data_IF_502081284954
#
_entry.id   IF_502081284954
#
_cell.length_a   1.000
_cell.length_b   1.000
_cell.length_c   1.000
_cell.angle_alpha   90.00
_cell.angle_beta   90.00
_cell.angle_gamma   90.00
#
_symmetry.space_group_name_H-M   'P 1'
#
loop_
_entity.id
_entity.type
_entity.pdbx_description
1 polymer ?
#
# COMPACT_ATOMS: atom_id res chain seq x y z
N UNK A 1 13.21 -34.03 -22.05
CA UNK A 1 12.39 -32.77 -21.39
C UNK A 1 13.05 -31.41 -22.35
N UNK A 2 11.73 -31.02 -22.96
CA UNK A 2 11.37 -30.26 -23.69
C UNK A 2 12.14 -29.02 -23.45
N UNK A 3 12.80 -27.91 -24.25
CA UNK A 3 13.34 -26.49 -23.85
C UNK A 3 12.11 -25.92 -23.14
N UNK A 4 10.91 -25.82 -23.16
CA UNK A 4 9.38 -25.44 -22.32
C UNK A 4 9.69 -25.48 -20.77
N UNK A 5 10.29 -27.00 -20.33
CA UNK A 5 10.26 -27.16 -19.24
C UNK A 5 11.74 -27.05 -18.64
N UNK A 6 12.98 -26.93 -18.97
CA UNK A 6 13.94 -26.09 -18.29
C UNK A 6 13.61 -24.74 -18.42
N UNK A 7 12.61 -23.28 -19.46
CA UNK A 7 12.52 -22.15 -19.16
C UNK A 7 11.82 -22.18 -18.07
N UNK A 8 10.72 -23.30 -17.34
CA UNK A 8 9.38 -22.95 -16.09
C UNK A 8 10.48 -23.44 -15.37
N UNK A 9 11.15 -24.16 -15.20
CA UNK A 9 11.99 -24.68 -13.97
C UNK A 9 12.93 -23.62 -13.39
N UNK A 10 13.86 -22.83 -14.60
CA UNK A 10 14.27 -22.12 -14.20
C UNK A 10 13.71 -20.66 -13.66
N UNK A 11 12.81 -20.33 -14.31
CA UNK A 11 11.91 -19.36 -13.89
C UNK A 11 11.27 -19.66 -12.42
N UNK A 12 11.01 -20.32 -12.28
CA UNK A 12 10.33 -20.90 -10.71
C UNK A 12 11.51 -20.74 -9.98
N UNK A 13 12.73 -21.37 -9.91
CA UNK A 13 14.05 -21.13 -9.18
C UNK A 13 14.73 -19.83 -8.74
N UNK A 14 14.48 -18.99 -10.03
CA UNK A 14 14.78 -17.69 -9.88
C UNK A 14 13.74 -16.55 -9.11
N UNK A 15 12.32 -17.68 -8.83
CA UNK A 15 11.62 -16.59 -8.16
C UNK A 15 12.01 -16.93 -6.80
N UNK A 16 11.91 -18.60 -6.61
CA UNK A 16 12.09 -18.91 -5.40
C UNK A 16 13.80 -18.20 -4.42
N UNK A 17 14.47 -18.10 -5.17
CA UNK A 17 15.95 -17.09 -4.88
C UNK A 17 15.51 -15.83 -4.82
N UNK A 18 14.43 -14.97 -5.20
CA UNK A 18 14.09 -13.50 -5.28
C UNK A 18 13.07 -13.24 -3.69
N UNK A 19 12.19 -14.56 -3.81
CA UNK A 19 11.38 -14.50 -2.67
C UNK A 19 12.33 -14.79 -1.24
N UNK A 20 13.36 -15.63 -1.09
CA UNK A 20 14.59 -16.03 -0.21
C UNK A 20 15.29 -14.82 0.16
N UNK A 21 15.57 -14.02 -0.95
CA UNK A 21 16.56 -12.96 -0.66
C UNK A 21 15.64 -11.27 -0.20
N UNK A 22 14.77 -11.93 -0.39
CA UNK A 22 13.69 -10.65 0.12
C UNK A 22 12.94 -10.96 1.62
N UNK A 23 13.28 -12.52 2.08
CA UNK A 23 12.55 -12.81 3.49
C UNK A 23 13.45 -12.54 4.17
N UNK A 24 15.07 -12.69 3.69
CA UNK A 24 16.08 -12.18 4.61
C UNK A 24 16.22 -10.82 4.87
N UNK A 25 16.62 -10.11 3.71
CA UNK A 25 16.38 -8.14 4.20
C UNK A 25 15.66 -7.76 4.80
N UNK A 26 14.01 -8.31 4.59
CA UNK A 26 12.67 -8.25 5.28
C UNK A 26 13.47 -8.38 7.19
N UNK A 27 13.69 -9.62 7.19
CA UNK A 27 14.26 -9.94 8.80
C UNK A 27 14.99 -9.64 9.41
N UNK A 28 15.79 -9.38 8.71
CA UNK A 28 17.34 -7.86 9.29
C UNK A 28 16.63 -6.90 9.17
N UNK A 29 15.93 -5.71 8.43
CA UNK A 29 15.32 -4.76 8.73
C UNK A 29 14.24 -5.23 10.51
N UNK A 30 13.66 -6.33 10.45
CA UNK A 30 12.36 -6.49 11.47
C UNK A 30 13.54 -6.53 12.63
N UNK A 31 14.61 -7.56 12.55
CA UNK A 31 15.57 -7.51 13.70
C UNK A 31 16.23 -6.31 14.00
N UNK A 32 15.84 -5.03 13.44
CA UNK A 32 16.75 -3.50 14.07
C UNK A 32 18.03 -3.58 13.37
N UNK A 33 18.23 -4.33 12.15
CA UNK A 33 18.99 -4.29 11.38
C UNK A 33 19.74 -2.66 10.79
N UNK A 34 21.04 -1.63 10.85
CA UNK A 34 21.31 -0.96 10.35
C UNK A 34 21.35 -0.17 8.57
N UNK A 35 21.21 0.99 8.19
CA UNK A 35 21.03 1.05 7.00
C UNK A 35 22.29 0.30 6.28
N UNK A 36 23.53 0.92 7.15
CA UNK A 36 24.46 0.19 6.58
C UNK A 36 24.48 -1.60 6.47
N UNK A 37 24.13 -2.44 7.39
CA UNK A 37 24.11 -3.41 7.50
C UNK A 37 23.19 -3.90 6.33
N UNK A 38 22.15 -3.70 6.03
CA UNK A 38 20.65 -3.65 4.72
C UNK A 38 21.67 -3.39 3.86
N UNK A 39 22.25 -2.59 3.60
CA UNK A 39 23.12 -2.08 2.25
C UNK A 39 24.70 -3.70 2.21
N UNK A 40 24.79 -3.56 3.19
CA UNK A 40 25.75 -4.73 2.81
C UNK A 40 25.17 -6.31 2.33
N UNK A 41 24.10 -6.26 2.87
CA UNK A 41 23.20 -7.90 2.78
C UNK A 41 23.06 -7.39 0.79
N UNK A 42 22.85 -6.32 0.85
CA UNK A 42 22.40 -6.04 -0.80
C UNK A 42 23.26 -6.45 -1.69
N UNK A 43 24.80 -5.67 -0.75
CA UNK A 43 25.82 -5.82 -1.91
C UNK A 43 26.20 -7.19 -2.23
N UNK A 44 26.22 -7.96 -1.39
CA UNK A 44 26.73 -10.15 -1.08
C UNK A 44 25.69 -10.66 -1.96
N UNK A 45 24.46 -10.46 -1.51
CA UNK A 45 23.20 -11.36 -2.29
C UNK A 45 23.22 -10.35 -3.68
N UNK A 46 23.21 -9.40 -3.84
CA UNK A 46 23.06 -9.14 -5.58
C UNK A 46 23.83 -9.19 -6.70
N UNK A 47 24.93 -9.72 -6.26
CA UNK A 47 25.84 -10.43 -7.25
C UNK A 47 25.56 -11.02 -8.32
N UNK A 48 24.55 -11.79 -7.82
CA UNK A 48 23.96 -13.31 -8.88
C UNK A 48 23.14 -12.37 -9.64
N UNK A 49 22.26 -11.12 -9.21
CA UNK A 49 21.02 -11.08 -9.91
C UNK A 49 21.95 -9.78 -11.07
N UNK A 50 22.73 -8.99 -10.45
CA UNK A 50 23.27 -7.76 -11.08
C UNK A 50 25.13 -7.82 -11.68
N UNK A 51 25.29 -7.74 -12.53
CA UNK A 51 26.80 -7.16 -13.04
C UNK A 51 27.44 -6.02 -12.28
N UNK A 52 27.96 -5.91 -10.94
CA UNK A 52 28.62 -4.33 -10.20
C UNK A 52 29.89 -4.54 -9.46
N UNK A 53 30.64 -3.50 -9.76
CA UNK A 53 31.56 -3.85 -8.92
C UNK A 53 31.55 -2.14 -8.07
N UNK A 54 30.49 -1.57 -7.79
CA UNK A 54 30.10 -0.31 -6.59
C UNK A 54 28.77 -0.17 -6.63
N UNK A 55 28.39 -0.54 -5.37
CA UNK A 55 26.93 0.29 -4.99
C UNK A 55 26.94 1.29 -4.14
N UNK A 56 25.95 2.59 -4.47
CA UNK A 56 26.11 3.61 -3.69
C UNK A 56 24.84 3.72 -3.02
N UNK A 57 24.32 4.30 -2.21
CA UNK A 57 23.14 4.56 -1.41
C UNK A 57 22.84 6.19 -1.29
N UNK A 58 22.27 6.91 -1.92
CA UNK A 58 22.25 8.56 -2.02
C UNK A 58 20.01 8.84 -1.33
N UNK A 59 20.41 9.56 -0.56
CA UNK A 59 19.03 9.89 -0.05
C UNK A 59 18.88 11.44 0.25
N UNK A 60 18.14 11.54 -0.63
CA UNK A 60 16.98 13.24 -0.74
C UNK A 60 17.26 13.55 0.97
N UNK A 61 17.50 14.65 1.36
CA UNK A 61 17.81 15.47 2.38
C UNK A 61 16.09 15.95 3.07
N UNK A 62 15.90 16.11 4.21
CA UNK A 62 14.23 17.05 4.84
C UNK A 62 14.18 17.82 3.70
N UNK A 63 14.72 18.77 3.38
CA UNK A 63 14.35 19.87 2.59
C UNK A 63 13.85 19.39 1.00
N UNK A 64 14.29 18.38 0.70
CA UNK A 64 13.68 18.16 -0.81
C UNK A 64 14.78 18.27 -1.95
N UNK A 65 15.58 19.28 -1.46
CA UNK A 65 16.28 19.99 -2.57
C UNK A 65 17.79 19.43 -2.99
N UNK A 66 18.26 18.51 -1.67
CA UNK A 66 19.83 17.67 -2.16
C UNK A 66 19.60 16.19 -1.86
N UNK A 67 20.84 15.71 -3.23
CA UNK A 67 20.85 14.49 -2.65
C UNK A 67 21.91 14.06 -2.03
N UNK A 68 22.13 13.48 -1.17
CA UNK A 68 23.58 12.99 0.19
C UNK A 68 23.64 11.61 -0.05
N UNK A 69 24.65 11.39 -0.30
CA UNK A 69 25.42 10.12 -0.23
C UNK A 69 25.58 9.33 1.06
N UNK A 70 24.68 8.38 1.51
CA UNK A 70 24.68 7.88 2.87
C UNK A 70 25.31 6.92 2.99
N UNK A 71 25.62 5.89 1.97
CA UNK A 71 26.49 5.06 2.13
C UNK A 71 27.08 4.80 0.73
N UNK A 72 28.02 3.85 0.52
CA UNK A 72 28.56 2.99 -0.66
C UNK A 72 29.93 2.03 -0.35
N UNK A 73 29.76 1.26 -1.05
CA UNK A 73 30.97 0.00 -1.27
C UNK A 73 31.53 -0.29 -2.35
N UNK A 74 32.65 -0.55 -3.31
CA UNK A 74 33.34 -0.16 -3.95
C UNK A 74 34.76 -1.73 -3.92
N UNK A 75 34.52 -2.29 -5.27
CA UNK A 75 36.25 -2.80 -4.92
C UNK A 75 37.28 -2.21 -5.32
N UNK A 76 37.00 -0.87 -6.23
CA UNK A 76 37.89 -0.04 -6.71
C UNK A 76 38.19 1.17 -5.54
N UNK A 77 38.99 1.93 -5.12
CA UNK A 77 39.10 3.16 -4.40
C UNK A 77 37.94 4.01 -4.80
N UNK A 78 37.24 4.59 -3.41
CA UNK A 78 36.24 5.16 -3.33
C UNK A 78 36.73 6.79 -3.55
N UNK A 79 36.13 8.16 -4.07
CA UNK A 79 36.94 9.14 -4.56
C UNK A 79 34.98 9.50 -3.71
N UNK A 80 34.22 9.43 -4.23
CA UNK A 80 32.64 9.77 -4.22
C UNK A 80 32.13 9.07 -2.93
N UNK A 81 32.59 9.63 -1.47
CA UNK A 81 32.21 9.17 -0.60
C UNK A 81 31.05 8.99 0.60
N UNK A 82 30.61 8.39 1.25
CA UNK A 82 29.86 9.35 2.53
C UNK A 82 30.00 10.74 2.75
N UNK A 83 28.61 11.12 2.47
CA UNK A 83 28.50 13.21 2.80
C UNK A 83 28.72 13.58 1.90
N UNK A 84 28.95 13.46 0.37
CA UNK A 84 28.79 13.67 -0.53
C UNK A 84 27.26 14.61 -0.83
N UNK A 85 27.12 15.61 -1.63
CA UNK A 85 26.12 16.29 -2.00
C UNK A 85 25.75 16.93 -2.53
N UNK A 86 24.46 16.95 -4.17
CA UNK A 86 24.50 17.65 -4.94
C UNK A 86 22.72 18.33 -5.11
N UNK A 87 22.63 19.72 -5.74
CA UNK A 87 21.26 19.72 -5.85
C UNK A 87 20.89 18.75 -6.77
N UNK A 88 19.19 18.24 -6.49
CA UNK A 88 18.44 17.53 -6.90
C UNK A 88 17.81 18.18 -8.09
N UNK A 89 17.35 19.49 -7.77
CA UNK A 89 16.69 20.26 -9.24
C UNK A 89 17.85 21.17 -10.10
N UNK A 90 17.48 19.99 -11.18
CA UNK A 90 18.28 20.93 -12.66
C UNK A 90 19.36 19.49 -12.69
N UNK A 91 19.44 18.13 -12.26
CA UNK A 91 20.21 17.30 -12.03
C UNK A 91 19.37 16.25 -12.94
N UNK A 92 20.42 15.04 -13.65
CA UNK A 92 19.72 13.78 -14.48
C UNK A 92 18.88 13.18 -13.19
N UNK A 93 19.53 13.25 -11.67
CA UNK A 93 18.67 12.11 -10.64
C UNK A 93 16.40 12.79 -10.67
N UNK A 94 16.54 14.02 -11.23
CA UNK A 94 15.52 15.31 -10.89
C UNK A 94 14.16 13.95 -11.89
N UNK A 95 14.76 13.85 -12.94
CA UNK A 95 14.52 13.16 -14.19
C UNK A 95 14.02 11.76 -14.18
N UNK A 96 14.72 11.02 -13.31
CA UNK A 96 14.61 9.52 -12.36
C UNK A 96 13.80 9.75 -11.55
N UNK A 97 13.98 10.29 -10.79
CA UNK A 97 12.62 10.10 -9.71
C UNK A 97 11.28 10.77 -10.47
N UNK A 98 11.34 11.53 -10.88
CA UNK A 98 9.92 11.91 -11.82
C UNK A 98 9.60 10.95 -12.85
N UNK A 99 10.50 10.45 -13.20
CA UNK A 99 9.77 9.55 -14.15
C UNK A 99 9.40 8.08 -13.72
N UNK A 100 10.12 7.96 -12.03
CA UNK A 100 9.60 6.52 -11.48
C UNK A 100 10.34 5.62 -12.09
N UNK A 101 10.86 6.19 -12.22
CA UNK A 101 11.91 4.43 -13.70
C UNK A 101 13.49 4.61 -13.72
N UNK A 102 13.99 3.77 -13.11
CA UNK A 102 15.49 3.04 -13.26
C UNK A 102 15.89 3.85 -14.56
N UNK A 103 17.45 4.24 -14.52
CA UNK A 103 18.20 4.71 -15.35
C UNK A 103 19.32 4.22 -15.60
N UNK A 104 19.63 3.64 -17.06
CA UNK A 104 20.87 3.01 -17.35
C UNK A 104 21.72 4.27 -17.93
N UNK A 105 23.18 4.33 -17.38
CA UNK A 105 24.39 4.79 -18.17
C UNK A 105 25.06 4.16 -19.08
N UNK A 106 25.28 3.15 -19.74
CA UNK A 106 26.28 2.30 -20.43
C UNK A 106 27.43 2.67 -20.84
N UNK A 107 27.61 3.71 -20.67
CA UNK A 107 28.81 4.76 -21.13
C UNK A 107 29.49 5.80 -20.29
N UNK A 108 29.92 6.09 -19.06
CA UNK A 108 29.83 7.75 -18.31
C UNK A 108 31.20 8.12 -18.61
N UNK A 109 31.93 7.74 -18.99
CA UNK A 109 32.75 8.45 -20.19
C UNK A 109 32.10 9.51 -21.24
N UNK A 110 31.42 8.71 -22.04
CA UNK A 110 30.70 9.66 -23.26
C UNK A 110 29.90 10.32 -22.60
N UNK A 111 28.58 10.08 -21.13
CA UNK A 111 27.77 10.56 -20.58
C UNK A 111 28.50 12.08 -19.96
N UNK A 112 30.13 11.94 -19.45
CA UNK A 112 30.92 13.31 -18.59
C UNK A 112 31.04 13.86 -19.92
N UNK A 113 31.44 13.41 -21.24
CA UNK A 113 31.58 14.84 -22.23
C UNK A 113 30.43 15.18 -22.85
N UNK A 114 29.25 14.67 -22.59
CA UNK A 114 28.15 15.32 -22.98
C UNK A 114 28.04 16.24 -21.75
N UNK A 115 28.18 16.50 -20.62
CA UNK A 115 28.16 16.66 -19.44
C UNK A 115 29.33 17.01 -18.91
N UNK A 116 30.10 17.83 -18.96
CA UNK A 116 31.06 18.03 -18.44
C UNK A 116 31.40 19.03 -16.79
N UNK A 117 29.99 19.26 -16.78
CA UNK A 117 29.56 20.12 -15.37
C UNK A 117 29.19 19.55 -14.38
N UNK A 118 29.11 17.87 -14.73
CA UNK A 118 28.85 16.66 -13.87
C UNK A 118 29.95 16.53 -13.17
N UNK A 119 29.99 17.19 -11.53
CA UNK A 119 30.86 16.68 -10.62
C UNK A 119 30.63 15.14 -9.95
N UNK A 120 29.48 14.33 -9.47
CA UNK A 120 29.15 13.12 -9.67
C UNK A 120 29.99 12.38 -10.43
N UNK A 121 29.41 12.85 -11.82
CA UNK A 121 30.10 11.86 -13.01
C UNK A 121 31.42 11.60 -13.11
N UNK A 122 31.98 12.73 -12.86
CA UNK A 122 33.67 12.63 -12.81
C UNK A 122 34.37 12.21 -11.89
N UNK A 123 33.97 12.05 -10.52
CA UNK A 123 34.32 11.65 -9.33
C UNK A 123 34.56 10.12 -9.43
N UNK A 124 33.36 9.31 -9.82
CA UNK A 124 32.92 8.02 -10.32
C UNK A 124 33.88 7.33 -11.43
N UNK A 125 33.92 8.69 -12.65
CA UNK A 125 34.55 8.17 -13.56
C UNK A 125 36.34 7.58 -13.46
N UNK A 126 36.81 8.50 -12.37
CA UNK A 126 38.04 8.96 -11.93
C UNK A 126 38.62 7.48 -10.99
N UNK A 127 36.97 7.10 -10.28
CA UNK A 127 37.08 5.85 -9.48
C UNK A 127 37.39 4.53 -9.89
N UNK A 128 37.12 4.50 -11.75
CA UNK A 128 37.33 3.53 -12.31
C UNK A 128 36.03 2.95 -13.30
N UNK A 129 35.02 3.99 -12.65
CA UNK A 129 33.82 2.60 -13.41
C UNK A 129 33.23 3.69 -14.70
N UNK A 130 32.40 2.63 -15.33
CA UNK A 130 32.06 2.71 -16.65
C UNK A 130 30.79 3.07 -17.14
N UNK A 131 29.92 2.20 -16.23
CA UNK A 131 28.98 1.75 -16.60
C UNK A 131 27.95 2.35 -14.93
N UNK A 132 26.41 2.89 -15.34
CA UNK A 132 25.83 2.92 -14.22
C UNK A 132 24.23 2.82 -13.91
N UNK A 133 24.19 1.98 -13.45
CA UNK A 133 22.45 1.69 -12.91
C UNK A 133 21.62 2.24 -12.03
N UNK A 134 20.76 3.03 -11.80
CA UNK A 134 20.57 4.27 -11.43
C UNK A 134 18.68 3.87 -11.07
N UNK A 135 18.83 3.33 -9.76
CA UNK A 135 17.13 3.11 -9.15
C UNK A 135 16.83 4.00 -8.22
N UNK A 136 15.45 4.33 -8.25
CA UNK A 136 14.87 5.42 -7.65
C UNK A 136 14.13 4.61 -6.57
N UNK A 137 14.69 5.20 -5.32
CA UNK A 137 13.48 4.67 -3.87
C UNK A 137 12.44 5.59 -3.94
N UNK A 138 11.37 5.26 -3.95
CA UNK A 138 9.93 5.66 -3.66
C UNK A 138 9.01 4.39 -2.93
N UNK A 139 8.55 5.41 -1.85
CA UNK A 139 7.26 4.98 -1.18
C UNK A 139 6.19 5.49 -1.46
N UNK A 140 5.00 5.10 -1.78
CA UNK A 140 3.43 5.03 -1.77
C UNK A 140 3.77 6.37 -3.09
N UNK A 141 4.98 6.90 -4.10
CA UNK A 141 4.80 7.49 -5.05
C UNK A 141 6.35 8.34 -4.72
N UNK A 142 6.31 8.67 -2.98
CA UNK A 142 7.32 9.77 -2.81
C UNK A 142 8.32 9.41 -3.12
N UNK A 143 9.27 9.67 -3.29
CA UNK A 143 10.49 9.62 -4.18
C UNK A 143 11.72 9.86 -2.76
N UNK A 144 12.41 9.19 -2.05
CA UNK A 144 13.50 9.18 -0.83
C UNK A 144 14.35 9.44 -0.92
N UNK A 145 15.08 8.58 -2.65
CA UNK A 145 16.55 8.49 -2.74
C UNK A 145 16.83 7.58 -4.04
N UNK A 146 18.18 7.27 -3.84
CA UNK A 146 18.71 6.30 -4.99
C UNK A 146 19.20 5.23 -4.84
N UNK A 147 19.48 4.21 -5.14
CA UNK A 147 20.37 3.32 -5.47
C UNK A 147 21.02 2.55 -6.75
N UNK A 148 22.06 2.82 -6.67
CA UNK A 148 23.18 2.83 -7.97
C UNK A 148 24.03 1.67 -7.58
N UNK A 149 23.85 0.76 -8.66
CA UNK A 149 24.43 -0.40 -9.09
C UNK A 149 25.12 0.25 -10.23
N UNK A 150 26.90 0.00 -9.88
CA UNK A 150 27.88 0.78 -11.28
C UNK A 150 29.07 -0.22 -11.17
N UNK A 151 29.77 -0.25 -12.70
CA UNK A 151 30.44 -1.60 -13.10
C UNK A 151 31.53 -0.79 -13.54
N UNK A 152 32.34 -1.72 -13.36
CA UNK A 152 33.92 -0.55 -14.09
C UNK A 152 34.12 -1.35 -15.90
N UNK A 153 33.07 -1.65 -16.87
CA UNK A 153 32.70 -2.62 -17.89
C UNK A 153 31.33 -1.91 -18.15
N UNK A 154 31.93 -1.39 -19.46
CA UNK A 154 31.19 -0.33 -20.55
C UNK A 154 29.73 -1.08 -20.76
N UNK A 155 28.93 -1.04 -20.85
CA UNK A 155 27.85 -1.81 -21.04
C UNK A 155 27.33 -3.05 -20.66
N UNK A 156 27.27 -2.85 -19.30
CA UNK A 156 27.26 -4.01 -18.51
C UNK A 156 25.33 -4.18 -17.90
N UNK A 157 24.57 -3.32 -18.60
CA UNK A 157 23.09 -3.31 -18.05
C UNK A 157 22.20 -3.13 -19.52
N UNK A 158 21.58 -4.12 -19.36
CA UNK A 158 20.29 -4.12 -20.58
C UNK A 158 18.75 -3.74 -20.13
N UNK A 159 18.21 -3.95 -20.65
CA UNK A 159 16.25 -3.64 -20.48
C UNK A 159 16.14 -5.06 -19.94
N UNK A 160 16.42 -6.26 -19.67
CA UNK A 160 15.83 -7.37 -19.13
C UNK A 160 16.50 -7.36 -17.48
N UNK A 161 17.82 -6.46 -17.36
CA UNK A 161 18.01 -5.73 -15.85
C UNK A 161 16.80 -5.12 -15.47
N UNK A 162 16.18 -4.44 -16.23
CA UNK A 162 14.56 -3.54 -15.70
C UNK A 162 13.72 -3.97 -15.06
N UNK A 163 13.14 -5.11 -15.73
CA UNK A 163 12.15 -5.77 -15.84
C UNK A 163 12.32 -6.51 -14.21
N UNK A 164 13.51 -7.27 -14.18
CA UNK A 164 13.67 -7.79 -12.92
C UNK A 164 13.85 -7.23 -11.84
N UNK A 165 14.16 -5.55 -11.86
CA UNK A 165 14.37 -4.71 -11.19
C UNK A 165 12.49 -3.98 -11.06
N UNK A 166 11.93 -3.93 -11.45
CA UNK A 166 10.85 -3.77 -11.35
C UNK A 166 9.69 -4.42 -10.31
N UNK A 167 10.01 -6.10 -9.88
CA UNK A 167 9.03 -6.54 -9.45
C UNK A 167 9.99 -6.37 -7.93
N UNK A 168 11.12 -5.99 -7.41
CA UNK A 168 11.95 -5.87 -6.71
C UNK A 168 11.98 -4.35 -5.84
N UNK A 169 11.35 -3.54 -6.45
CA UNK A 169 11.21 -1.78 -6.50
C UNK A 169 10.76 -1.29 -5.52
N UNK A 170 9.76 -1.38 -5.10
CA UNK A 170 9.24 -1.42 -3.86
C UNK A 170 9.02 -2.00 -2.81
N UNK A 171 9.94 -2.83 -2.58
CA UNK A 171 10.37 -3.58 -1.45
C UNK A 171 11.50 -3.37 -1.24
N UNK A 172 12.53 -3.08 -2.01
CA UNK A 172 14.05 -2.68 -1.63
C UNK A 172 13.81 -0.87 -1.01
N UNK A 173 12.92 -0.11 -1.61
CA UNK A 173 12.72 1.00 -1.14
C UNK A 173 12.41 1.17 -0.26
N UNK A 174 11.19 -0.03 0.35
CA UNK A 174 10.60 -0.03 1.53
C UNK A 174 11.86 -0.31 3.01
N UNK A 175 12.65 -1.49 2.30
CA UNK A 175 13.46 -1.71 3.33
C UNK A 175 14.31 -1.06 3.26
N UNK A 176 15.35 -0.29 2.85
CA UNK A 176 15.92 1.10 2.84
C UNK A 176 15.83 2.50 3.56
N UNK A 177 13.76 2.71 3.29
CA UNK A 177 13.28 3.77 4.02
C UNK A 177 13.35 3.58 5.69
N UNK A 178 12.95 2.07 5.98
CA UNK A 178 12.93 1.92 7.17
C UNK A 178 14.64 1.54 7.79
N UNK A 179 15.18 1.42 7.35
CA UNK A 179 16.99 1.38 7.71
C UNK A 179 17.78 2.77 7.51
N UNK A 180 17.33 3.30 6.90
CA UNK A 180 17.69 4.79 7.09
C UNK A 180 16.91 5.45 8.19
N UNK A 181 16.08 5.17 8.36
CA UNK A 181 15.05 6.43 9.48
C UNK A 181 16.22 6.30 10.92
N UNK A 182 16.21 4.54 11.12
CA UNK A 182 16.53 4.55 12.18
C UNK A 182 18.21 5.44 13.20
N UNK A 183 18.89 5.93 12.07
CA UNK A 183 19.76 6.70 12.91
C UNK A 183 19.57 7.65 13.78
N UNK A 184 18.32 8.08 13.79
CA UNK A 184 18.00 9.73 14.57
C UNK A 184 17.03 9.09 15.67
N UNK A 185 16.96 8.31 16.31
CA UNK A 185 15.89 7.71 17.28
C UNK A 185 15.86 6.49 18.46
N UNK A 186 16.27 6.17 19.40
CA UNK A 186 15.95 4.70 19.99
C UNK A 186 14.42 4.13 19.00
N UNK A 187 14.24 3.45 18.65
CA UNK A 187 13.06 2.43 18.14
C UNK A 187 12.14 2.84 18.60
N UNK A 188 11.29 3.20 17.94
CA UNK A 188 10.15 4.00 18.74
C UNK A 188 8.54 3.15 18.73
N UNK A 189 8.12 2.93 19.45
CA UNK A 189 6.52 1.63 20.00
C UNK A 189 6.00 2.26 17.57
N UNK A 190 5.93 3.45 17.38
CA UNK A 190 5.46 3.55 15.96
C UNK A 190 5.93 2.85 14.83
N UNK A 191 7.33 2.53 15.16
CA UNK A 191 7.96 2.17 13.63
C UNK A 191 7.27 0.10 14.07
N UNK A 192 7.65 -0.32 15.41
CA UNK A 192 7.08 -1.38 15.07
C UNK A 192 5.43 -1.64 15.12
N UNK A 193 4.69 -0.89 15.62
CA UNK A 193 3.15 -0.76 15.32
C UNK A 193 2.88 -0.84 13.73
N UNK A 194 3.62 -0.32 12.96
CA UNK A 194 3.74 0.18 11.80
C UNK A 194 3.71 -1.46 10.84
N UNK A 195 5.36 -1.82 11.48
CA UNK A 195 5.74 -3.22 10.47
C UNK A 195 4.54 -4.67 11.14
N UNK A 196 3.85 -3.81 12.90
CA UNK A 196 2.75 -5.36 13.07
C UNK A 196 1.41 -4.96 12.26
N UNK A 197 1.13 -3.56 11.86
CA UNK A 197 -0.12 -3.48 11.17
C UNK A 197 0.32 -3.95 9.70
N UNK A 198 1.24 -4.05 9.10
CA UNK A 198 1.53 -4.35 7.49
C UNK A 198 1.39 -6.02 7.77
N UNK A 199 2.14 -6.78 8.82
CA UNK A 199 1.85 -8.38 8.52
C UNK A 199 0.58 -8.82 9.36
N UNK A 200 -0.44 -7.64 9.84
CA UNK A 200 -1.45 -8.51 10.54
C UNK A 200 -2.24 -7.80 9.03
N UNK A 201 -1.91 -7.44 8.25
CA UNK A 201 -2.96 -6.91 7.28
C UNK A 201 -2.64 -7.71 5.86
N UNK A 202 -1.47 -8.66 5.97
CA UNK A 202 -0.95 -9.64 5.02
C UNK A 202 -1.49 -11.03 5.28
N UNK A 203 -1.86 -11.05 6.98
CA UNK A 203 -2.04 -12.58 7.26
C UNK A 203 -3.52 -12.48 7.47
N UNK A 204 -4.46 -11.33 7.40
CA UNK A 204 -5.96 -11.43 7.39
C UNK A 204 -6.74 -9.85 6.54
N UNK A 205 -6.80 -10.43 5.28
CA UNK A 205 -7.83 -9.44 4.65
C UNK A 205 -9.24 -8.70 5.65
N UNK A 206 -9.58 -9.61 6.39
CA UNK A 206 -10.46 -9.00 7.66
C UNK A 206 -10.36 -8.24 8.56
N UNK A 207 -9.03 -8.39 8.68
CA UNK A 207 -8.20 -7.78 9.99
C UNK A 207 -7.45 -6.21 9.14
N UNK A 208 -7.41 -6.84 8.29
CA UNK A 208 -6.54 -5.31 7.46
C UNK A 208 -8.17 -3.96 7.43
N UNK A 209 -9.45 -4.57 7.54
CA UNK A 209 -10.98 -3.78 6.84
C UNK A 209 -11.22 -3.53 8.52
N UNK A 210 -10.94 -3.88 9.45
CA UNK A 210 -10.97 -3.57 10.81
C UNK A 210 -10.26 -2.27 11.25
N UNK A 211 -8.77 -1.88 11.00
CA UNK A 211 -7.83 -1.23 11.01
C UNK A 211 -8.16 -0.10 10.58
N UNK A 212 -8.40 -0.29 9.05
CA UNK A 212 -8.33 0.60 8.13
C UNK A 212 -9.91 1.29 8.43
N UNK A 213 -11.24 0.65 8.81
CA UNK A 213 -12.55 1.04 9.77
C UNK A 213 -11.91 1.93 10.93
N UNK A 214 -11.13 1.25 11.58
CA UNK A 214 -10.95 2.18 12.65
C UNK A 214 -10.11 3.78 12.47
N UNK A 215 -9.53 3.47 11.70
CA UNK A 215 -8.00 4.39 11.17
C UNK A 215 -9.24 5.32 10.43
N UNK A 216 -10.21 5.34 9.97
CA UNK A 216 -11.29 6.26 9.13
C UNK A 216 -12.01 6.89 10.19
N UNK A 217 -12.51 5.89 10.95
CA UNK A 217 -13.42 6.82 12.27
C UNK A 217 -12.97 7.40 13.53
N UNK A 218 -11.83 6.73 13.78
CA UNK A 218 -11.01 7.44 15.04
C UNK A 218 -10.98 9.04 15.14
N UNK A 219 -10.84 9.93 13.64
CA UNK A 219 -10.52 11.02 13.94
C UNK A 219 -12.23 11.86 14.11
N UNK A 220 -12.88 11.61 14.11
CA UNK A 220 -14.11 11.97 14.31
C UNK A 220 -14.89 11.59 15.86
N UNK A 221 -14.37 10.83 16.39
CA UNK A 221 -14.53 10.37 17.55
C UNK A 221 -13.48 11.25 18.39
N UNK A 222 -12.02 11.19 18.24
CA UNK A 222 -11.37 11.40 19.10
C UNK A 222 -9.92 12.26 18.50
N UNK A 223 -9.42 12.83 17.70
CA UNK A 223 -9.09 13.37 17.14
C UNK A 223 -7.09 13.42 18.31
N UNK A 224 -7.29 13.81 19.03
CA UNK A 224 -6.00 13.56 20.03
C UNK A 224 -5.72 11.93 20.48
N UNK A 225 -6.52 10.88 20.05
CA UNK A 225 -6.27 9.65 20.32
C UNK A 225 -6.20 8.92 19.10
N UNK A 226 -6.34 9.41 18.05
CA UNK A 226 -6.52 8.25 16.71
C UNK A 226 -5.80 7.80 16.44
N UNK A 227 -4.13 7.76 16.84
CA UNK A 227 -2.96 6.76 16.53
C UNK A 227 -2.93 6.19 17.64
N UNK A 228 -3.40 6.13 18.99
CA UNK A 228 -4.08 5.04 19.95
C UNK A 228 -4.58 4.15 19.57
N UNK A 229 -6.12 4.33 18.60
CA UNK A 229 -7.30 3.67 18.33
C UNK A 229 -6.57 2.55 17.37
N UNK A 230 -5.74 2.86 16.83
CA UNK A 230 -4.73 2.72 15.58
C UNK A 230 -3.98 1.17 15.80
N UNK A 231 -3.41 1.64 17.01
CA UNK A 231 -2.52 0.96 17.43
C UNK A 231 -2.94 -0.09 18.14
N UNK A 232 -4.07 0.15 19.33
CA UNK A 232 -5.04 -0.62 19.69
C UNK A 232 -5.46 -1.67 18.97
N UNK A 233 -6.12 -1.38 17.91
CA UNK A 233 -6.72 -2.42 17.27
C UNK A 233 -5.71 -2.98 15.75
N UNK A 234 -4.70 -2.37 16.09
CA UNK A 234 -2.95 -3.46 15.15
C UNK A 234 -3.31 -4.76 16.16
N UNK A 235 -2.73 -4.66 17.59
CA UNK A 235 -2.39 -5.43 18.61
C UNK A 235 -3.91 -6.08 18.95
N UNK A 236 -4.76 -5.97 18.88
CA UNK A 236 -6.07 -6.61 19.34
C UNK A 236 -6.36 -7.62 17.99
N UNK A 237 -6.14 -7.23 16.61
CA UNK A 237 -6.23 -8.15 15.33
C UNK A 237 -4.92 -9.35 15.77
N UNK A 238 -4.24 -8.49 15.90
CA UNK A 238 -2.77 -9.59 15.88
C UNK A 238 -2.73 -10.79 17.06
N UNK A 239 -3.48 -10.08 18.08
CA UNK A 239 -3.71 -11.52 19.11
C UNK A 239 -5.07 -12.52 18.82
N UNK A 240 -5.93 -12.05 17.74
CA UNK A 240 -6.53 -12.68 17.46
C UNK A 240 -5.95 -13.76 16.37
N UNK A 241 -5.39 -13.14 15.16
CA UNK A 241 -4.50 -14.13 14.30
C UNK A 241 -3.34 -14.99 15.27
N UNK A 242 -2.83 -14.91 16.23
CA UNK A 242 -2.24 -15.65 16.92
C UNK A 242 -2.81 -16.91 17.78
N UNK A 243 -4.01 -16.52 17.93
CA UNK A 243 -5.23 -17.48 18.70
C UNK A 243 -5.78 -18.18 17.30
N UNK A 244 -5.61 -18.13 16.15
CA UNK A 244 -5.97 -19.13 14.82
C UNK A 244 -4.75 -19.83 14.19
N UNK A 245 -4.97 -21.30 14.82
CA UNK A 245 -3.80 -22.66 14.26
C UNK A 245 -3.16 -22.42 12.80
N UNK A 246 -2.03 -21.36 12.65
CA UNK A 246 -0.63 -21.31 11.35
C UNK A 246 0.49 -21.04 12.27
N UNK A 247 1.30 -21.38 11.80
CA UNK A 247 2.35 -21.93 12.78
C UNK A 247 4.20 -20.58 11.89
N UNK A 248 3.64 -19.87 11.16
CA UNK A 248 5.07 -18.99 10.59
C UNK A 248 5.19 -17.52 10.41
N UNK A 249 3.64 -17.37 10.30
CA UNK A 249 3.10 -15.80 10.01
C UNK A 249 2.38 -15.04 12.10
N UNK A 250 2.47 -16.30 12.83
CA UNK A 250 2.23 -15.79 14.33
C UNK A 250 3.45 -15.65 14.84
N UNK A 251 4.54 -16.20 14.41
CA UNK A 251 5.94 -16.35 14.71
C UNK A 251 6.20 -15.14 15.01
N UNK A 252 6.36 -14.39 13.63
CA UNK A 252 6.65 -13.36 13.39
C UNK A 252 5.87 -11.69 14.25
N UNK A 253 4.57 -12.16 13.94
CA UNK A 253 3.75 -11.28 15.19
C UNK A 253 4.41 -11.26 16.70
N UNK A 254 4.59 -12.38 17.03
CA UNK A 254 4.83 -12.91 18.53
C UNK A 254 5.95 -12.05 18.94
N UNK A 255 6.65 -12.35 17.61
CA UNK A 255 8.28 -11.82 17.57
C UNK A 255 8.30 -10.10 18.02
N UNK A 256 7.50 -9.25 16.92
CA UNK A 256 7.48 -7.97 16.68
C UNK A 256 6.50 -7.38 18.20
N UNK A 257 5.66 -8.30 18.62
CA UNK A 257 4.80 -7.51 19.86
C UNK A 257 5.57 -7.95 20.67
N UNK A 258 6.89 -8.65 21.12
CA UNK A 258 7.76 -8.56 22.30
C UNK A 258 9.22 -7.31 22.35
N UNK A 259 8.59 -7.06 21.04
CA UNK A 259 9.38 -5.35 20.91
C UNK A 259 9.12 -4.18 21.05
N UNK A 260 7.83 -4.53 21.10
CA UNK A 260 7.03 -2.75 21.31
C UNK A 260 7.03 -2.65 22.62
N UNK A 261 7.32 -1.44 23.51
CA UNK A 261 7.79 -1.40 25.02
C UNK A 261 6.02 -1.07 25.31
N UNK A 262 6.14 -1.13 26.41
CA UNK A 262 4.38 -0.90 27.23
C UNK A 262 4.21 0.49 26.49
N UNK A 263 2.69 0.58 25.66
CA UNK A 263 2.14 1.56 25.41
C UNK A 263 0.90 1.83 26.86
N UNK A 264 1.22 2.28 27.64
CA UNK A 264 0.31 2.29 28.87
C UNK A 264 -0.95 2.63 28.02
N UNK A 265 -1.24 3.84 27.31
CA UNK A 265 -2.61 4.19 26.76
C UNK A 265 -2.88 3.09 25.89
N UNK A 266 -2.55 2.49 24.92
CA UNK A 266 -2.80 1.31 24.98
C UNK A 266 -3.03 0.60 25.31
N UNK A 267 -2.63 0.00 26.42
CA UNK A 267 -3.08 -1.23 27.44
C UNK A 267 -4.31 -0.95 28.09
N UNK A 268 -4.54 0.43 28.68
CA UNK A 268 -5.50 0.98 28.70
C UNK A 268 -7.09 0.63 27.85
N UNK A 269 -6.59 0.63 26.91
CA UNK A 269 -7.79 0.28 25.59
C UNK A 269 -7.77 -0.82 25.81
N UNK A 270 -7.22 -2.13 25.52
CA UNK A 270 -6.91 -3.35 25.73
C UNK A 270 -8.04 -4.28 26.80
N UNK A 271 -7.42 -3.47 28.26
CA UNK A 271 -7.59 -4.01 28.95
C UNK A 271 -9.35 -3.39 29.15
N UNK A 272 -9.66 -2.30 29.18
CA UNK A 272 -11.07 -1.35 28.76
C UNK A 272 -12.42 -2.61 27.44
N UNK A 273 -11.31 -3.13 26.41
CA UNK A 273 -11.71 -3.84 25.47
C UNK A 273 -12.01 -5.60 25.93
N UNK A 274 -11.05 -5.68 27.22
CA UNK A 274 -11.64 -7.45 27.61
C UNK A 274 -12.59 -7.14 28.57
N UNK A 275 -12.80 -6.03 29.24
CA UNK A 275 -13.80 -6.17 30.17
C UNK A 275 -15.09 -5.23 29.98
N UNK A 276 -15.87 -6.04 29.84
CA UNK A 276 -17.41 -5.65 28.90
C UNK A 276 -18.20 -4.57 29.57
N UNK A 277 -18.00 -5.09 31.22
CA UNK A 277 -18.39 -4.01 32.33
C UNK A 277 -17.88 -2.27 32.17
N UNK A 278 -16.99 -2.39 31.71
CA UNK A 278 -16.59 -0.80 31.70
C UNK A 278 -16.64 -0.29 30.58
N UNK A 279 -17.30 -0.73 29.62
CA UNK A 279 -17.96 -0.47 28.31
C UNK A 279 -19.63 0.23 28.38
N UNK A 280 -19.97 -1.02 29.61
CA UNK A 280 -21.10 -0.75 30.19
C UNK A 280 -21.60 0.77 30.40
N UNK A 281 -20.36 1.79 31.12
CA UNK A 281 -20.29 2.70 31.96
C UNK A 281 -21.01 3.62 30.59
N UNK A 282 -21.16 3.63 29.64
CA UNK A 282 -21.07 4.37 28.46
C UNK A 282 -22.89 5.03 28.31
N UNK A 283 -23.51 4.87 28.53
CA UNK A 283 -25.19 5.27 29.14
C UNK A 283 -25.24 6.56 28.55
N UNK A 284 -25.71 7.13 27.08
CA UNK A 284 -26.16 8.26 26.84
C UNK A 284 -25.03 9.57 26.76
N UNK A 285 -24.92 9.98 27.96
CA UNK A 285 -24.43 11.25 28.52
C UNK A 285 -22.51 11.95 29.02
N UNK A 286 -22.25 10.62 28.71
CA UNK A 286 -21.03 10.82 29.24
C UNK A 286 -19.51 10.44 28.10
N UNK A 287 -20.38 9.87 26.83
CA UNK A 287 -18.94 8.95 25.97
C UNK A 287 -17.89 10.02 25.28
N UNK A 288 -18.16 11.30 25.35
CA UNK A 288 -17.35 11.96 24.60
C UNK A 288 -15.94 12.42 25.69
N UNK A 289 -16.03 12.19 27.09
CA UNK A 289 -15.30 12.23 28.00
C UNK A 289 -14.14 11.21 28.48
N UNK A 290 -14.83 10.23 27.42
CA UNK A 290 -13.56 8.83 28.15
C UNK A 290 -13.00 8.26 27.01
N UNK A 291 -12.10 8.98 26.10
CA UNK A 291 -11.70 8.34 24.73
C UNK A 291 -10.78 7.28 24.76
N UNK A 292 -11.20 6.51 25.94
CA UNK A 292 -10.08 5.62 25.80
C UNK A 292 -11.55 3.89 25.43
N UNK A 293 -12.35 4.68 26.37
CA UNK A 293 -13.55 3.78 26.50
C UNK A 293 -13.62 3.76 25.19
N UNK A 294 -13.94 4.64 24.89
CA UNK A 294 -14.68 5.07 23.32
C UNK A 294 -13.89 4.15 21.68
N UNK A 295 -12.35 3.93 22.70
CA UNK A 295 -11.63 3.45 21.09
C UNK A 295 -12.12 1.90 21.75
N UNK A 296 -12.01 1.16 22.66
CA UNK A 296 -12.41 0.23 22.79
C UNK A 296 -13.68 -0.50 22.35
N UNK A 297 -15.04 0.10 22.67
CA UNK A 297 -16.22 0.06 21.98
C UNK A 297 -15.96 0.15 20.18
N UNK A 298 -15.26 1.10 19.89
CA UNK A 298 -15.09 1.15 18.35
C UNK A 298 -14.57 0.07 18.12
N UNK A 299 -13.37 -0.26 18.26
CA UNK A 299 -12.94 -1.81 17.58
C UNK A 299 -13.90 -2.68 18.34
N UNK A 300 -14.75 -2.92 18.74
CA UNK A 300 -15.45 -4.05 19.46
C UNK A 300 -16.57 -3.94 18.12
N UNK A 301 -17.27 -2.54 18.38
CA UNK A 301 -18.18 -2.37 17.39
C UNK A 301 -17.62 -3.12 15.82
N UNK A 302 -16.57 -2.12 15.47
CA UNK A 302 -15.92 -2.86 14.05
C UNK A 302 -15.39 -4.17 14.07
N UNK A 303 -15.27 -5.07 14.63
CA UNK A 303 -14.86 -6.00 15.08
C UNK A 303 -16.26 -7.21 14.54
N UNK A 304 -17.16 -7.15 14.98
CA UNK A 304 -18.50 -7.36 15.19
C UNK A 304 -19.10 -7.27 14.03
N UNK A 305 -19.52 -6.27 14.04
CA UNK A 305 -19.83 -5.72 11.82
C UNK A 305 -19.32 -6.38 11.13
N UNK A 306 -17.58 -6.74 11.04
CA UNK A 306 -16.83 -6.97 9.93
C UNK A 306 -17.30 -8.72 10.13
N UNK A 307 -17.26 -9.51 11.29
CA UNK A 307 -18.00 -10.86 11.57
C UNK A 307 -19.70 -11.16 10.86
N UNK A 308 -20.54 -10.08 11.14
CA UNK A 308 -21.76 -10.43 10.80
C UNK A 308 -21.41 -10.11 9.40
N UNK A 309 -21.13 -8.86 8.84
CA UNK A 309 -21.06 -8.74 7.16
C UNK A 309 -20.80 -10.39 6.42
N UNK A 310 -19.48 -10.81 7.16
CA UNK A 310 -19.16 -12.30 6.66
C UNK A 310 -20.33 -13.09 6.33
N UNK A 311 -21.16 -13.01 8.17
CA UNK A 311 -22.00 -14.48 7.67
C UNK A 311 -23.36 -14.25 7.43
N UNK A 312 -23.62 -13.11 7.00
CA UNK A 312 -24.99 -12.05 6.44
C UNK A 312 -24.49 -11.62 4.71
N UNK A 313 -25.55 -11.76 3.69
CA UNK A 313 -25.49 -10.98 2.62
C UNK A 313 -25.90 -10.08 2.15
N UNK A 314 -26.18 -8.97 2.72
CA UNK A 314 -27.04 -7.56 3.28
C UNK A 314 -26.44 -7.16 4.27
N UNK A 315 -26.23 -5.63 4.27
CA UNK A 315 -25.72 -4.36 4.83
C UNK A 315 -26.43 -3.91 6.17
N UNK A 316 -27.50 -3.98 5.69
CA UNK A 316 -28.44 -3.54 6.88
C UNK A 316 -28.42 -4.51 7.97
N UNK A 317 -28.81 -6.12 7.65
CA UNK A 317 -28.67 -6.84 8.97
C UNK A 317 -28.13 -6.76 9.82
N UNK A 318 -26.42 -6.68 9.81
CA UNK A 318 -25.40 -6.54 11.05
C UNK A 318 -25.44 -5.04 11.83
N UNK A 319 -25.90 -3.93 11.11
CA UNK A 319 -26.58 -2.34 11.94
C UNK A 319 -27.44 -3.54 12.86
N UNK A 320 -28.66 -3.82 12.59
CA UNK A 320 -30.20 -3.95 13.08
C UNK A 320 -29.34 -5.17 14.49
N UNK A 321 -28.58 -5.91 14.18
CA UNK A 321 -27.91 -6.75 15.20
C UNK A 321 -26.93 -5.91 16.53
N UNK A 322 -26.32 -4.83 15.88
CA UNK A 322 -25.55 -4.08 16.89
C UNK A 322 -26.39 -3.24 17.25
N UNK A 323 -27.76 -2.58 16.88
CA UNK A 323 -28.31 -1.70 17.72
C UNK A 323 -29.76 -2.63 18.86
N UNK A 324 -29.58 -4.05 18.53
CA UNK A 324 -30.38 -4.73 19.86
C UNK A 324 -29.22 -4.67 21.32
N UNK A 325 -28.45 -4.50 20.97
CA UNK A 325 -27.37 -4.66 22.62
C UNK A 325 -26.92 -2.89 22.36
N UNK A 326 -27.33 -2.35 22.73
CA UNK A 326 -26.69 -0.83 22.81
C UNK A 326 -26.11 -0.53 24.19
N UNK A 327 -26.25 -1.31 25.11
CA UNK A 327 -25.09 -1.12 26.40
C UNK A 327 -23.69 -2.02 25.85
N UNK A 328 -23.41 -2.88 24.73
CA UNK A 328 -22.39 -2.94 24.41
C UNK A 328 -21.98 -2.04 23.37
N UNK A 329 -22.71 -2.05 22.42
CA UNK A 329 -21.96 -1.04 20.81
C UNK A 329 -23.08 0.11 21.19
N UNK A 330 -22.46 0.86 21.49
CA UNK A 330 -22.70 1.99 21.55
C UNK A 330 -23.47 3.22 20.39
N UNK A 331 -24.44 3.32 20.69
CA UNK A 331 -25.64 3.97 19.51
C UNK A 331 -24.99 5.49 18.31
N UNK A 332 -23.82 6.12 19.02
CA UNK A 332 -23.10 6.80 18.42
C UNK A 332 -22.33 6.16 17.51
N UNK A 333 -21.86 5.44 17.91
CA UNK A 333 -20.46 4.35 17.25
C UNK A 333 -21.23 3.91 16.06
N UNK A 334 -22.42 3.01 16.46
CA UNK A 334 -23.36 2.61 15.30
C UNK A 334 -23.53 3.40 14.19
N UNK A 335 -23.90 4.66 14.52
CA UNK A 335 -24.64 5.39 13.68
C UNK A 335 -23.19 6.03 12.93
N UNK A 336 -22.30 6.29 13.55
CA UNK A 336 -20.77 6.69 12.70
C UNK A 336 -20.40 5.67 11.70
N UNK A 337 -20.34 4.77 12.25
CA UNK A 337 -19.76 3.28 11.12
C UNK A 337 -21.00 3.36 9.91
N UNK A 338 -22.30 3.75 10.38
CA UNK A 338 -23.16 3.25 9.43
C UNK A 338 -23.13 4.84 8.06
N UNK A 339 -23.14 5.56 8.94
CA UNK A 339 -22.52 6.83 7.67
C UNK A 339 -21.32 6.68 7.02
N UNK A 340 -19.91 6.03 7.80
CA UNK A 340 -19.12 5.58 7.12
C UNK A 340 -18.95 4.46 5.90
N UNK A 341 -20.20 3.53 6.10
CA UNK A 341 -20.24 2.74 4.79
C UNK A 341 -21.08 3.68 3.97
N UNK A 342 -21.77 3.79 4.23
CA UNK A 342 -23.38 4.63 3.07
C UNK A 342 -22.01 5.58 2.78
N UNK A 343 -21.53 6.60 3.04
CA UNK A 343 -20.36 7.89 1.91
C UNK A 343 -19.73 7.13 0.96
N UNK A 344 -19.06 5.66 1.61
CA UNK A 344 -18.11 5.03 0.84
C UNK A 344 -18.81 4.45 -0.48
N UNK A 345 -20.22 3.87 -0.14
CA UNK A 345 -20.64 3.48 -1.17
C UNK A 345 -21.45 3.84 -2.52
N UNK A 346 -21.66 5.55 -1.68
CA UNK A 346 -21.84 6.68 -2.57
C UNK A 346 -20.77 7.12 -3.31
N UNK A 347 -19.81 7.23 -3.31
CA UNK A 347 -18.74 7.73 -3.95
C UNK A 347 -18.12 6.75 -5.48
N UNK A 348 -18.65 5.81 -5.11
CA UNK A 348 -18.20 4.77 -6.19
C UNK A 348 -19.13 3.73 -7.37
N UNK A 349 -20.37 4.55 -7.12
CA UNK A 349 -21.35 4.17 -7.88
C UNK A 349 -21.55 4.99 -9.10
N UNK A 350 -22.02 4.36 -9.96
CA UNK A 350 -21.90 4.60 -11.52
C UNK A 350 -23.39 4.23 -12.35
N UNK A 351 -23.85 5.01 -12.83
CA UNK A 351 -25.31 4.24 -13.82
C UNK A 351 -24.36 3.66 -14.64
N UNK A 352 -24.63 2.37 -15.47
CA UNK A 352 -24.41 1.68 -16.60
C UNK A 352 -25.57 1.00 -17.43
N UNK A 353 -25.43 0.69 -18.64
CA UNK A 353 -26.04 -0.26 -19.27
C UNK A 353 -25.76 -1.96 -18.92
N UNK A 354 -26.74 -2.73 -19.37
CA UNK A 354 -26.57 -3.99 -19.35
C UNK A 354 -25.13 -4.67 -20.43
N UNK A 355 -24.57 -3.52 -21.52
CA UNK A 355 -23.53 -3.74 -22.43
C UNK A 355 -22.43 -3.08 -21.29
N UNK A 356 -22.31 -2.19 -20.97
CA UNK A 356 -21.18 -1.98 -19.85
C UNK A 356 -20.80 -2.33 -18.83
N UNK A 357 -21.92 -3.61 -18.31
CA UNK A 357 -21.39 -4.65 -17.06
C UNK A 357 -20.38 -5.10 -17.35
N UNK A 358 -19.61 -4.81 -16.72
CA UNK A 358 -18.10 -5.65 -16.57
C UNK A 358 -17.89 -6.16 -15.19
N UNK A 359 -17.88 -7.47 -14.65
CA UNK A 359 -17.35 -8.26 -14.28
C UNK A 359 -16.19 -7.47 -12.56
N UNK A 360 -17.16 -8.19 -11.64
CA UNK A 360 -16.70 -7.62 -10.49
C UNK A 360 -17.32 -6.17 -9.88
N UNK A 361 -18.58 -5.63 -10.91
CA UNK A 361 -19.12 -4.61 -10.27
C UNK A 361 -20.35 -5.14 -9.18
N UNK A 362 -21.00 -4.11 -8.35
CA UNK A 362 -21.90 -4.91 -7.55
C UNK A 362 -23.10 -4.14 -8.05
N UNK A 363 -24.12 -4.60 -8.21
CA UNK A 363 -25.88 -4.31 -8.47
C UNK A 363 -25.79 -3.37 -7.10
N UNK A 364 -26.45 -1.80 -6.98
CA UNK A 364 -26.59 -1.03 -5.84
C UNK A 364 -28.29 -1.08 -5.47
N UNK A 365 -29.21 -1.58 -6.68
CA UNK A 365 -30.55 -1.96 -6.60
C UNK A 365 -30.77 -3.12 -7.40
N UNK A 366 -31.84 -3.46 -6.79
CA UNK A 366 -32.87 -4.51 -7.96
C UNK A 366 -32.41 -4.64 -8.86
N UNK A 367 -32.23 -5.47 -10.00
CA UNK A 367 -32.38 -5.44 -11.42
C UNK A 367 -33.94 -5.99 -11.74
N UNK A 368 -34.44 -4.97 -12.16
CA UNK A 368 -35.81 -5.39 -12.36
C UNK A 368 -36.28 -5.51 -13.72
N UNK A 369 -36.96 -6.17 -14.10
CA UNK A 369 -37.60 -5.99 -15.80
C UNK A 369 -38.61 -5.27 -15.62
N UNK A 370 -39.33 -4.97 -17.09
CA UNK A 370 -40.76 -4.09 -17.31
C UNK A 370 -41.95 -4.16 -16.70
N UNK A 371 -41.88 -5.16 -16.22
CA UNK A 371 -43.00 -5.58 -15.32
C UNK A 371 -42.82 -5.65 -13.88
N UNK A 372 -41.98 -5.40 -13.22
CA UNK A 372 -41.40 -5.06 -11.89
C UNK A 372 -40.88 -6.37 -11.12
N UNK A 373 -40.70 -7.38 -11.99
CA UNK A 373 -40.17 -9.07 -11.51
C UNK A 373 -38.55 -8.58 -11.44
N UNK A 374 -38.32 -9.30 -10.05
CA UNK A 374 -37.19 -8.60 -9.87
C UNK A 374 -35.68 -9.62 -10.66
N UNK A 375 -35.08 -9.44 -11.47
CA UNK A 375 -34.10 -10.58 -12.07
C UNK A 375 -32.86 -11.00 -11.39
N UNK A 376 -32.30 -9.40 -10.34
CA UNK A 376 -31.02 -9.54 -9.89
C UNK A 376 -30.87 -9.31 -8.43
N UNK A 377 -30.72 -9.50 -7.48
CA UNK A 377 -30.90 -8.82 -6.06
C UNK A 377 -29.94 -7.41 -6.37
N UNK A 378 -29.82 -6.81 -5.55
CA UNK A 378 -29.21 -5.45 -4.91
C UNK A 378 -27.75 -6.77 -4.31
N UNK A 379 -26.59 -5.98 -4.33
CA UNK A 379 -25.79 -6.45 -3.31
C UNK A 379 -24.77 -7.44 -4.55
N UNK A 380 -25.65 -8.23 -5.52
CA UNK A 380 -25.04 -9.63 -5.78
C UNK A 380 -24.26 -8.66 -7.29
N UNK A 381 -22.72 -9.28 -6.74
CA UNK A 381 -21.48 -9.36 -7.70
C UNK A 381 -21.56 -9.55 -9.37
N UNK A 382 -21.45 -8.81 -10.07
CA UNK A 382 -21.65 -8.96 -11.96
C UNK A 382 -20.48 -10.06 -12.31
N UNK A 383 -20.92 -10.94 -12.54
CA UNK A 383 -20.03 -11.89 -13.64
C UNK A 383 -20.74 -12.38 -14.53
N UNK A 384 -19.87 -13.29 -15.86
CA UNK A 384 -20.08 -13.23 -16.90
C UNK A 384 -21.46 -14.24 -17.13
N UNK A 385 -22.00 -14.94 -15.99
CA UNK A 385 -23.15 -15.39 -15.95
C UNK A 385 -24.32 -14.36 -15.64
N UNK A 386 -24.24 -13.19 -14.91
CA UNK A 386 -25.30 -12.59 -14.91
C UNK A 386 -25.11 -11.51 -16.14
N UNK A 387 -24.47 -11.44 -16.94
CA UNK A 387 -24.27 -10.59 -17.84
C UNK A 387 -24.85 -11.25 -18.63
N UNK A 388 -24.51 -12.38 -19.77
CA UNK A 388 -25.45 -13.35 -20.15
C UNK A 388 -26.78 -13.71 -20.32
N UNK A 389 -27.35 -13.59 -19.13
CA UNK A 389 -28.68 -13.69 -18.39
C UNK A 389 -29.26 -12.59 -18.89
N UNK A 390 -28.96 -11.70 -18.31
CA UNK A 390 -28.92 -9.51 -18.30
C UNK A 390 -29.57 -9.53 -20.31
N UNK A 391 -28.77 -10.24 -21.09
CA UNK A 391 -28.39 -9.45 -22.33
C UNK A 391 -29.33 -10.23 -22.97
N UNK A 392 -29.59 -11.62 -22.56
CA UNK A 392 -30.62 -12.33 -23.76
C UNK A 392 -31.98 -12.07 -23.01
N UNK A 393 -32.20 -11.36 -21.65
CA UNK A 393 -33.49 -11.56 -21.23
C UNK A 393 -34.77 -10.65 -22.42
N UNK A 394 -33.84 -9.72 -23.20
CA UNK A 394 -34.41 -9.39 -23.89
C UNK A 394 -35.30 -10.14 -25.27
N UNK A 395 -35.00 -11.14 -25.18
CA UNK A 395 -35.44 -12.38 -26.50
C UNK A 395 -36.84 -12.47 -26.10
N UNK A 396 -37.84 -12.59 -25.43
CA UNK A 396 -39.09 -12.93 -25.30
C UNK A 396 -39.83 -11.66 -25.37
N UNK A 397 -39.39 -10.23 -26.02
CA UNK A 397 -40.36 -9.26 -25.65
C UNK A 397 -40.69 -8.33 -24.39
N UNK A 398 -39.93 -8.98 -23.25
CA UNK A 398 -39.83 -7.94 -22.08
C UNK A 398 -38.34 -7.77 -22.07
N UNK A 399 -38.11 -6.82 -21.41
CA UNK A 399 -37.10 -5.39 -21.07
C UNK A 399 -36.43 -5.46 -20.09
N UNK A 400 -35.35 -5.23 -19.40
CA UNK A 400 -34.47 -4.71 -18.34
C UNK A 400 -35.06 -3.82 -17.86
N UNK A 401 -35.08 -3.22 -17.58
CA UNK A 401 -35.08 -1.49 -16.93
C UNK A 401 -33.53 -0.93 -16.79
N UNK A 402 -33.21 -0.44 -17.62
CA UNK A 402 -31.96 0.64 -17.46
C UNK A 402 -32.09 1.94 -17.84
N UNK A 403 -31.26 2.79 -17.17
CA UNK A 403 -29.73 2.10 -16.60
C UNK A 403 -29.80 1.48 -15.26
N UNK A 404 -28.88 0.65 -15.57
CA UNK A 404 -28.22 0.08 -13.71
C UNK A 404 -28.12 0.48 -12.65
N UNK A 405 -28.01 0.44 -11.74
CA UNK A 405 -27.11 1.55 -10.81
C UNK A 405 -26.10 0.24 -10.34
N UNK A 406 -24.88 0.46 -10.50
CA UNK A 406 -23.45 -0.34 -10.16
C UNK A 406 -22.67 0.21 -9.36
N UNK A 407 -21.79 -0.23 -8.18
CA UNK A 407 -20.58 0.13 -7.66
C UNK A 407 -19.28 -0.68 -8.09
N UNK A 408 -18.12 0.42 -8.74
CA UNK A 408 -17.14 -0.15 -9.43
C UNK A 408 -16.26 -0.43 -8.47
N UNK A 409 -15.33 -1.64 -8.08
CA UNK A 409 -14.11 -1.95 -7.63
C UNK A 409 -13.21 -1.23 -7.77
N UNK A 410 -12.39 -0.73 -6.68
CA UNK A 410 -11.97 0.78 -7.26
C UNK A 410 -10.23 0.02 -7.83
N UNK A 411 -10.10 -1.18 -8.73
CA UNK A 411 -9.09 -0.99 -9.36
C UNK A 411 -9.05 -0.92 -11.14
N UNK A 412 -10.52 -0.40 -11.27
CA UNK A 412 -10.60 -0.08 -13.14
C UNK A 412 -10.68 0.93 -13.57
N UNK A 413 -10.25 2.28 -12.52
CA UNK A 413 -10.60 3.32 -12.76
C UNK A 413 -10.13 4.29 -13.37
N UNK A 414 -9.09 3.76 -14.04
CA UNK A 414 -8.28 5.07 -15.31
C UNK A 414 -7.48 4.31 -16.84
N UNK A 415 -8.37 3.45 -17.09
CA UNK A 415 -8.77 3.58 -18.41
C UNK A 415 -9.83 3.65 -19.32
N UNK A 416 -10.50 4.81 -19.08
CA UNK A 416 -11.16 5.48 -20.25
C UNK A 416 -11.73 6.36 -20.01
N UNK A 417 -10.94 7.63 -20.47
CA UNK A 417 -11.67 9.06 -21.04
C UNK A 417 -11.49 8.62 -22.29
N UNK A 418 -12.79 9.17 -23.10
CA UNK A 418 -12.49 9.08 -24.60
C UNK A 418 -12.31 10.57 -24.45
N UNK A 419 -11.04 10.72 -25.91
CA UNK A 419 -10.66 11.96 -26.54
C UNK A 419 -11.52 12.18 -27.47
N UNK A 420 -11.98 13.83 -26.46
CA UNK A 420 -12.56 15.04 -26.79
C UNK A 420 -11.49 15.38 -27.96
N UNK A 421 -11.92 15.87 -29.21
CA UNK A 421 -11.43 16.38 -30.38
C UNK A 421 -11.78 17.83 -29.59
N UNK A 422 -10.52 19.40 -30.13
CA UNK A 422 -10.64 20.06 -30.03
C UNK A 422 -11.96 21.13 -30.17
N UNK A 423 -12.94 21.75 -29.53
CA UNK A 423 -13.72 22.43 -30.22
C UNK A 423 -13.24 24.18 -30.23
N UNK A 424 -13.08 24.61 -31.34
CA UNK A 424 -12.51 25.90 -32.04
C UNK A 424 -13.30 26.72 -30.94
N UNK A 425 -12.44 27.32 -30.26
CA UNK A 425 -12.95 29.08 -29.63
C UNK A 425 -13.04 29.56 -30.88
N UNK A 426 -13.85 30.38 -31.21
CA UNK A 426 -14.13 32.48 -32.01
C UNK A 426 -15.73 32.28 -31.83
N UNK A 427 -15.97 33.51 -31.81
CA UNK A 427 -17.19 34.25 -32.27
C UNK A 427 -18.56 34.09 -32.00
N UNK A 428 -19.51 34.27 -31.31
CA UNK A 428 -20.14 35.69 -31.71
C UNK A 428 -20.94 36.34 -29.89
N UNK A 429 -20.28 37.68 -30.10
CA UNK A 429 -21.49 38.68 -29.58
C UNK A 429 -22.89 38.03 -29.70
N UNK A 430 -23.69 39.03 -29.24
CA UNK A 430 -24.41 40.36 -28.90
C UNK A 430 -26.13 39.66 -28.86
N UNK A 431 -26.84 40.22 -28.51
CA UNK A 431 -28.02 40.89 -27.90
C UNK A 431 -29.36 39.73 -28.28
N UNK A 432 -30.73 39.84 -27.20
CA UNK A 432 -31.15 41.00 -27.09
C UNK A 432 -32.29 39.97 -25.77
N UNK A 433 -32.37 41.11 -24.84
CA UNK A 433 -33.55 41.54 -23.32
C UNK A 433 -33.82 40.24 -23.05
#
# INVERSE_FOLDING_TARGET
MTELEQKSNTAELANDMHANLFSGLMQQVTQGATLDTVLNSVYENFNSILPFNRIGCALIDESGERVVARWCRSEKKVILGKNFSAPLKGSSLQFVLEQKRPRILNNLEEYLQKHPHSVSTRLIVNEGIRSSFTFPLTVEGHGIGFLFFSSTETNAYSKAHLALFKEIAGLLSLVILIASQRKQTTTSDREYIFLLNKLVSSASPRSAHVIQLVSQLAPGLSPQHSAHYESAATLLEARDIISANDNREQEAIVEIINQIPELETVSTIIERFDNESDLLSLQIDSIQNEPLSLAANLIRTVQEYKKLEHAHSSNHLPFVHLRREPEVFAPLIVDELEQAIIASISETTQQVTIKELVDGMIFKEHVVASDGTILVSSHHIVNGHIRHRLENYGNNGMRVMEPLLVTCPASNATQNKPHGTPRDRRTLCSAAR
#
